data_IF_649728061703
#
_entry.id   IF_649728061703
#
_cell.length_a   1.000
_cell.length_b   1.000
_cell.length_c   1.000
_cell.angle_alpha   90.00
_cell.angle_beta   90.00
_cell.angle_gamma   90.00
#
_symmetry.space_group_name_H-M   'P 1'
#
loop_
_entity.id
_entity.type
_entity.pdbx_description
1 polymer ?
#
# COMPACT_ATOMS: atom_id res chain seq x y z
N UNK A 1 -11.74 -15.32 5.12
CA UNK A 1 -10.24 -15.07 5.31
C UNK A 1 -9.77 -13.24 6.25
N UNK A 2 -9.08 -14.23 7.20
CA UNK A 2 -9.26 -12.72 7.95
C UNK A 2 -8.05 -12.08 7.52
N UNK A 3 -7.65 -10.90 7.52
CA UNK A 3 -6.12 -10.02 6.95
C UNK A 3 -6.11 -9.58 6.12
N UNK A 4 -6.99 -9.86 4.96
CA UNK A 4 -6.50 -8.85 3.72
C UNK A 4 -7.90 -7.91 3.78
N UNK A 5 -7.32 -6.63 3.65
CA UNK A 5 -8.56 -5.88 3.61
C UNK A 5 -8.74 -5.57 2.04
N UNK A 6 -10.42 -5.24 2.31
CA UNK A 6 -10.62 -4.63 0.87
C UNK A 6 -10.42 -3.52 0.26
N UNK A 7 -10.59 -3.23 -0.69
CA UNK A 7 -10.51 -2.14 -1.76
C UNK A 7 -10.86 -0.74 -0.71
N UNK A 8 -12.17 -1.35 -0.50
CA UNK A 8 -13.32 -0.47 0.43
C UNK A 8 -12.35 0.54 1.35
N UNK A 9 -11.90 -0.74 2.01
CA UNK A 9 -11.31 -0.56 3.40
C UNK A 9 -9.93 0.70 3.33
N UNK A 10 -9.28 0.29 1.96
CA UNK A 10 -7.94 1.09 1.98
C UNK A 10 -8.62 2.19 1.58
N UNK A 11 -9.35 2.95 0.25
CA UNK A 11 -9.80 3.78 0.57
C UNK A 11 -10.68 4.35 1.04
N UNK A 12 -11.24 4.01 2.46
CA UNK A 12 -11.92 4.82 3.47
C UNK A 12 -10.43 5.32 4.25
N UNK A 13 -9.21 4.65 4.53
CA UNK A 13 -8.89 4.62 5.06
C UNK A 13 -7.69 6.09 4.66
N UNK A 14 -7.64 5.95 3.25
CA UNK A 14 -6.83 7.10 2.65
C UNK A 14 -7.92 8.32 2.77
N UNK A 15 -9.43 7.93 2.29
CA UNK A 15 -9.73 9.53 2.49
C UNK A 15 -10.09 10.10 4.02
N UNK A 16 -10.40 9.20 4.40
CA UNK A 16 -10.15 9.68 6.48
C UNK A 16 -8.62 10.48 6.44
N UNK A 17 -7.64 10.36 6.16
CA UNK A 17 -6.04 10.39 6.48
C UNK A 17 -6.15 11.84 5.52
N UNK A 18 -6.70 12.01 4.26
CA UNK A 18 -6.61 13.04 3.39
C UNK A 18 -7.88 14.26 4.47
N UNK A 19 -8.75 14.09 4.72
CA UNK A 19 -9.32 14.88 5.49
C UNK A 19 -8.99 15.19 6.93
N UNK A 20 -7.79 14.68 7.05
CA UNK A 20 -6.86 15.05 8.45
C UNK A 20 -5.72 15.87 7.98
N UNK A 21 -5.65 16.01 6.35
CA UNK A 21 -4.35 16.31 5.44
C UNK A 21 -2.89 15.94 6.16
N UNK A 22 -2.89 14.43 6.27
CA UNK A 22 -2.01 13.13 6.31
C UNK A 22 -2.30 12.91 5.23
N UNK A 23 -0.58 12.27 4.75
CA UNK A 23 -0.39 11.58 3.80
C UNK A 23 0.08 10.06 3.41
N UNK A 24 -0.12 9.67 5.09
CA UNK A 24 0.43 8.25 5.50
C UNK A 24 -0.85 7.60 5.92
N UNK A 25 -0.88 6.11 5.89
CA UNK A 25 -2.11 5.56 6.69
C UNK A 25 -1.22 4.39 7.02
N UNK A 26 -1.65 3.98 8.29
CA UNK A 26 -1.15 2.24 8.44
C UNK A 26 -1.96 1.32 7.84
N UNK A 27 -1.58 0.68 7.23
CA UNK A 27 -1.44 -0.67 6.48
C UNK A 27 -2.41 -1.65 7.36
N UNK A 28 -3.73 -2.06 7.23
CA UNK A 28 -4.50 -2.59 8.44
C UNK A 28 -3.44 -3.74 8.43
N UNK A 29 -3.68 -4.59 9.49
CA UNK A 29 -3.32 -5.71 10.25
C UNK A 29 -1.49 -5.62 9.87
N UNK A 30 -0.78 -4.72 10.13
CA UNK A 30 0.69 -4.75 9.82
C UNK A 30 0.71 -3.26 10.50
N UNK A 31 2.64 -3.02 10.67
CA UNK A 31 3.13 -2.00 11.17
C UNK A 31 3.63 -1.07 10.80
N UNK A 32 3.27 -1.18 9.17
CA UNK A 32 3.68 -0.45 7.92
C UNK A 32 3.26 0.59 7.72
N UNK A 33 3.36 1.89 7.27
CA UNK A 33 2.94 3.13 7.49
C UNK A 33 3.46 3.77 5.96
N UNK A 34 2.17 3.56 4.90
CA UNK A 34 2.61 3.75 3.69
C UNK A 34 1.93 5.42 3.60
N UNK A 35 3.27 5.69 2.61
CA UNK A 35 3.03 7.62 2.33
C UNK A 35 1.95 7.10 0.88
N UNK A 36 0.88 7.09 0.82
CA UNK A 36 -0.14 6.78 -0.24
C UNK A 36 -0.02 8.17 -1.29
N UNK A 37 0.93 9.23 -0.90
CA UNK A 37 1.08 10.37 -1.86
C UNK A 37 2.03 10.12 -2.50
N UNK A 38 2.68 9.00 -2.29
CA UNK A 38 3.92 8.74 -2.76
C UNK A 38 4.22 7.92 -3.69
N UNK A 39 2.99 7.23 -3.69
CA UNK A 39 2.59 6.25 -4.87
C UNK A 39 2.27 6.86 -5.87
N UNK A 40 3.17 6.14 -6.87
CA UNK A 40 3.20 6.29 -8.42
C UNK A 40 2.76 4.89 -9.11
N UNK A 41 2.03 5.17 -10.39
CA UNK A 41 1.64 3.80 -11.44
C UNK A 41 3.06 3.96 -12.41
N UNK A 42 3.44 2.74 -12.44
CA UNK A 42 4.69 2.27 -13.39
C UNK A 42 4.16 1.70 -14.33
N UNK A 43 4.43 2.19 -15.26
CA UNK A 43 3.90 0.93 -16.99
C UNK A 43 2.01 0.88 -16.15
N UNK A 44 2.13 -0.62 -16.96
CA UNK A 44 0.68 -1.07 -16.96
C UNK A 44 -0.05 -1.52 -15.51
N UNK A 45 0.88 -2.48 -14.62
CA UNK A 45 0.60 -2.80 -13.54
C UNK A 45 1.48 -2.70 -12.13
N UNK A 46 2.72 -1.90 -12.66
CA UNK A 46 3.96 -1.39 -11.00
C UNK A 46 3.19 -0.49 -10.82
N UNK A 47 4.08 -0.34 -9.30
CA UNK A 47 3.49 0.85 -8.58
C UNK A 47 5.22 0.76 -7.90
N UNK A 48 5.66 2.48 -7.63
CA UNK A 48 6.60 2.43 -6.72
C UNK A 48 5.72 3.53 -5.77
N UNK A 49 6.24 3.43 -4.36
CA UNK A 49 5.81 3.88 -3.01
C UNK A 49 7.04 4.48 -1.69
N UNK A 50 6.74 5.15 -1.22
CA UNK A 50 7.45 5.37 0.12
C UNK A 50 6.46 4.62 1.24
N UNK A 51 7.33 4.06 1.61
CA UNK A 51 6.75 3.94 2.99
C UNK A 51 7.75 3.43 4.36
N UNK A 52 7.26 3.13 5.83
CA UNK A 52 8.62 3.17 6.82
C UNK A 52 7.67 2.22 8.08
N UNK A 53 8.33 1.66 8.59
CA UNK A 53 8.31 0.70 9.58
C UNK A 53 8.20 1.26 11.30
N UNK A 54 6.85 1.66 11.70
CA UNK A 54 6.96 2.45 12.41
C UNK A 54 7.68 4.01 12.31
N UNK A 55 8.90 4.03 13.58
CA UNK A 55 9.09 5.63 13.55
C UNK A 55 10.88 5.27 12.83
N UNK A 56 10.81 4.47 11.59
CA UNK A 56 11.97 4.14 11.09
C UNK A 56 12.03 5.27 10.06
N UNK A 57 13.55 5.31 9.06
CA UNK A 57 13.29 6.04 8.16
C UNK A 57 12.24 5.62 6.92
N UNK A 58 11.91 6.69 5.82
CA UNK A 58 10.99 6.22 4.75
C UNK A 58 12.09 5.42 4.21
N UNK A 59 11.50 4.51 3.67
CA UNK A 59 12.15 3.43 2.51
C UNK A 59 11.34 3.57 1.45
N UNK A 60 11.84 2.87 0.23
CA UNK A 60 11.58 3.18 -1.17
C UNK A 60 11.32 2.14 -1.36
N UNK A 61 9.65 1.16 -1.57
CA UNK A 61 9.39 0.03 -2.54
C UNK A 61 8.97 -0.31 -4.43
N UNK A 62 9.11 -1.06 -4.77
CA UNK A 62 8.03 -1.60 -5.72
C UNK A 62 7.17 -2.55 -5.72
N UNK A 63 5.79 -2.34 -6.55
CA UNK A 63 5.03 -3.75 -6.68
C UNK A 63 4.79 -4.05 -7.75
N UNK A 64 4.39 -5.36 -8.25
CA UNK A 64 4.20 -5.61 -9.40
C UNK A 64 2.26 -6.28 -9.16
N UNK A 65 1.72 -5.37 -9.52
CA UNK A 65 0.37 -5.78 -8.91
C UNK A 65 -0.42 -6.73 -10.35
N UNK A 66 0.46 -7.17 -11.15
CA UNK A 66 -0.18 -8.11 -11.90
C UNK A 66 0.32 -9.46 -11.14
N UNK A 67 1.80 -9.68 -10.90
CA UNK A 67 2.18 -10.68 -10.37
C UNK A 67 1.91 -10.60 -9.11
N UNK A 68 1.43 -9.59 -8.22
CA UNK A 68 1.44 -10.04 -6.83
C UNK A 68 3.00 -10.13 -6.18
N UNK A 69 3.73 -9.24 -6.64
CA UNK A 69 5.17 -9.24 -5.99
C UNK A 69 5.34 -8.19 -5.52
N UNK A 70 6.10 -7.95 -4.37
CA UNK A 70 6.65 -6.83 -3.56
C UNK A 70 8.00 -7.13 -3.40
N UNK A 71 8.81 -5.76 -3.92
CA UNK A 71 9.97 -5.80 -4.32
C UNK A 71 10.32 -6.81 -5.17
N UNK A 72 9.84 -7.73 -6.12
CA UNK A 72 9.92 -8.06 -6.63
C UNK A 72 10.03 -9.80 -6.12
N UNK A 73 9.05 -9.68 -4.94
CA UNK A 73 9.17 -11.01 -4.32
C UNK A 73 7.84 -11.18 -4.06
N UNK A 74 7.32 -12.52 -3.93
CA UNK A 74 6.24 -12.53 -3.41
C UNK A 74 6.12 -12.77 -1.72
N UNK A 75 5.28 -11.61 -1.48
CA UNK A 75 5.07 -11.26 0.28
C UNK A 75 5.08 -12.53 1.01
N UNK A 76 6.19 -12.66 1.66
CA UNK A 76 6.40 -13.80 3.11
C UNK A 76 5.46 -13.78 4.06
N UNK A 77 4.79 -12.65 4.60
CA UNK A 77 3.96 -12.62 5.93
C UNK A 77 2.60 -11.92 4.93
N UNK A 78 2.11 -11.50 5.98
CA UNK A 78 0.67 -11.15 6.10
C UNK A 78 0.41 -9.82 6.01
N UNK A 79 1.43 -9.49 6.69
CA UNK A 79 1.79 -7.56 6.96
C UNK A 79 2.67 -7.25 5.62
N UNK A 80 3.37 -8.07 4.34
CA UNK A 80 3.66 -7.56 3.75
C UNK A 80 2.79 -7.84 2.12
N UNK A 81 1.73 -8.45 2.24
CA UNK A 81 0.75 -8.80 1.52
C UNK A 81 -0.36 -7.94 1.46
N UNK A 82 -0.50 -7.35 3.02
CA UNK A 82 -1.57 -6.10 3.10
C UNK A 82 -0.98 -5.01 2.70
N UNK A 83 0.61 -4.93 2.76
CA UNK A 83 1.13 -3.44 1.88
C UNK A 83 1.10 -3.52 0.28
N UNK A 84 1.28 -4.46 -0.32
CA UNK A 84 1.15 -4.74 -1.78
C UNK A 84 -0.41 -3.87 -2.21
N UNK A 85 -1.16 -4.91 -1.22
CA UNK A 85 -2.21 -4.48 -1.62
C UNK A 85 -3.07 -3.13 -1.56
N UNK A 86 -2.46 -2.71 -0.17
CA UNK A 86 -2.99 -1.27 -0.19
C UNK A 86 -2.59 -0.44 -1.62
N UNK A 87 -0.80 -0.81 -1.49
CA UNK A 87 -0.08 -0.02 -2.56
C UNK A 87 -1.05 -0.12 -4.00
N UNK A 88 -1.42 -1.27 -4.67
CA UNK A 88 -1.94 -1.60 -5.61
C UNK A 88 -3.40 -1.03 -5.96
N UNK A 89 -3.76 -1.04 -5.11
CA UNK A 89 -5.48 -0.20 -4.71
C UNK A 89 -5.37 1.22 -4.29
N UNK A 90 -4.47 2.38 -4.19
CA UNK A 90 -3.78 3.41 -4.11
C UNK A 90 -3.37 3.42 -5.68
N UNK A 91 -2.76 2.42 -6.52
CA UNK A 91 -2.20 2.73 -7.75
C UNK A 91 -3.62 2.89 -8.54
N UNK A 92 -4.17 2.05 -8.33
CA UNK A 92 -5.24 1.07 -9.86
C UNK A 92 -6.69 0.97 -9.17
N UNK A 93 -6.73 0.68 -7.59
CA UNK A 93 -7.52 0.12 -7.52
C UNK A 93 -9.14 1.40 -7.02
N UNK A 94 -9.17 2.55 -7.27
CA UNK A 94 -9.98 2.74 -7.15
C UNK A 94 -11.38 2.99 -8.29
N UNK A 95 -11.08 2.58 -8.99
CA UNK A 95 -11.96 2.24 -9.94
C UNK A 95 -12.24 0.73 -10.42
N UNK A 96 -11.64 -0.32 -9.48
CA UNK A 96 -12.02 -1.34 -9.61
C UNK A 96 -13.20 -1.98 -8.21
#
# INVERSE_FOLDING_TARGET
MAGVATGVTITSLVNEAANRQQTVILVPSSTYLLNYASVEAVGFYGASFAYSLGQTDSLMGAANCQAGLLNGQVPATAAQAQLLNAVCQVAYGGGS
#
